data_IF_883703415921
#
_entry.id   IF_883703415921
#
_cell.length_a   1.000
_cell.length_b   1.000
_cell.length_c   1.000
_cell.angle_alpha   90.00
_cell.angle_beta   90.00
_cell.angle_gamma   90.00
#
_symmetry.space_group_name_H-M   'P 1'
#
loop_
_entity.id
_entity.type
_entity.pdbx_description
1 polymer ?
#
# COMPACT_ATOMS: atom_id res chain seq x y z
N UNK A 1 10.43 -16.58 -7.86
CA UNK A 1 9.50 -15.79 -6.92
C UNK A 1 10.31 -14.26 -6.89
N UNK A 2 9.51 -13.37 -7.01
CA UNK A 2 10.36 -12.00 -6.34
C UNK A 2 10.05 -11.76 -4.77
N UNK A 3 10.89 -11.52 -3.86
CA UNK A 3 11.17 -11.31 -2.64
C UNK A 3 9.48 -9.88 -2.75
N UNK A 4 9.13 -10.05 -1.80
CA UNK A 4 7.95 -9.16 -1.14
C UNK A 4 8.58 -7.96 -1.01
N UNK A 5 8.17 -6.74 -1.58
CA UNK A 5 8.48 -5.16 -1.08
C UNK A 5 7.85 -4.78 0.10
N UNK A 6 8.48 -4.83 1.13
CA UNK A 6 7.66 -3.76 2.18
C UNK A 6 7.40 -2.28 1.91
N UNK A 7 6.51 -2.11 2.12
CA UNK A 7 5.85 -0.90 2.65
C UNK A 7 5.44 -0.37 3.74
N UNK A 8 5.43 0.63 4.14
CA UNK A 8 4.98 1.56 5.48
C UNK A 8 3.81 2.66 5.14
N UNK A 9 2.80 2.66 5.55
CA UNK A 9 1.96 3.47 5.66
C UNK A 9 1.54 4.23 7.44
N UNK A 10 2.07 5.21 7.04
CA UNK A 10 2.13 6.16 8.77
C UNK A 10 0.83 7.14 8.59
N UNK A 11 -0.33 6.63 9.81
CA UNK A 11 -1.56 7.16 10.02
C UNK A 11 -1.03 8.66 10.55
N UNK A 12 -1.58 9.39 9.69
CA UNK A 12 -1.42 11.01 9.94
C UNK A 12 -1.82 11.69 11.69
N UNK A 13 -3.46 10.94 11.66
CA UNK A 13 -3.90 11.17 13.15
C UNK A 13 -3.59 10.64 14.33
N UNK A 14 -2.75 9.57 14.39
CA UNK A 14 -2.69 8.54 15.14
C UNK A 14 -1.47 8.46 15.50
N UNK A 15 -0.13 8.79 14.18
CA UNK A 15 1.11 8.13 14.74
C UNK A 15 1.26 6.60 13.99
N UNK A 16 0.43 5.74 14.05
CA UNK A 16 0.38 4.40 13.59
C UNK A 16 0.60 3.83 12.11
N UNK A 17 1.90 3.13 12.11
CA UNK A 17 2.72 2.42 11.29
C UNK A 17 1.73 1.52 10.73
N UNK A 18 1.38 1.02 9.60
CA UNK A 18 0.51 0.35 8.75
C UNK A 18 1.48 -0.43 8.18
N UNK A 19 2.21 -2.09 8.28
CA UNK A 19 3.21 -2.25 7.19
C UNK A 19 2.32 -3.31 6.32
N UNK A 20 2.92 -3.44 5.26
CA UNK A 20 1.97 -4.01 3.83
C UNK A 20 2.97 -4.24 3.09
N UNK A 21 2.67 -5.16 1.60
CA UNK A 21 3.45 -5.44 1.02
C UNK A 21 2.84 -4.57 -0.57
N UNK A 22 4.12 -4.67 -1.26
CA UNK A 22 3.93 -3.60 -2.15
C UNK A 22 2.82 -4.59 -3.65
N UNK A 23 2.96 -5.81 -3.51
CA UNK A 23 2.57 -6.85 -3.95
C UNK A 23 0.71 -6.92 -4.07
N UNK A 24 0.61 -6.87 -2.35
CA UNK A 24 -0.86 -6.56 -1.92
C UNK A 24 -1.46 -5.53 -2.56
N UNK A 25 -0.67 -4.61 -2.10
CA UNK A 25 -1.28 -3.05 -2.41
C UNK A 25 -1.71 -2.96 -4.50
N UNK A 26 -0.65 -3.26 -4.97
CA UNK A 26 -1.10 -2.88 -6.49
C UNK A 26 -1.86 -4.56 -6.90
N UNK A 27 -2.27 -5.83 -6.06
CA UNK A 27 -3.08 -6.73 -6.70
C UNK A 27 -4.66 -6.46 -6.25
N UNK A 28 -4.80 -5.27 -6.07
CA UNK A 28 -6.36 -4.68 -5.71
C UNK A 28 -6.66 -5.44 -4.18
N UNK A 29 -6.00 -6.14 -3.14
CA UNK A 29 -6.08 -6.65 -2.17
C UNK A 29 -6.81 -5.57 -0.95
N UNK A 30 -6.33 -4.66 -0.84
CA UNK A 30 -6.41 -3.64 -0.17
C UNK A 30 -7.39 -2.76 -0.40
N UNK A 31 -8.34 -2.92 0.80
CA UNK A 31 -9.17 -1.79 0.67
C UNK A 31 -8.86 -0.80 0.45
N UNK A 32 -9.92 -0.05 -0.61
CA UNK A 32 -9.95 1.77 -0.67
C UNK A 32 -11.19 1.95 -0.52
N UNK A 33 -11.07 3.03 0.77
CA UNK A 33 -9.95 3.38 1.43
C UNK A 33 -9.42 2.48 2.53
N UNK A 34 -8.09 2.46 2.66
CA UNK A 34 -7.82 1.70 3.71
C UNK A 34 -7.75 2.22 5.42
N UNK A 35 -8.25 1.25 6.04
CA UNK A 35 -8.68 2.04 7.60
C UNK A 35 -7.12 1.75 8.22
N UNK A 36 -6.75 2.57 9.04
CA UNK A 36 -5.92 2.83 9.95
C UNK A 36 -6.24 1.85 11.19
N UNK A 37 -5.37 0.92 11.70
CA UNK A 37 -6.18 -0.53 12.19
C UNK A 37 -6.03 0.04 13.43
N UNK A 38 -5.76 1.04 14.00
CA UNK A 38 -5.30 1.79 15.66
C UNK A 38 -6.97 2.76 15.67
N UNK A 39 -6.90 3.81 14.82
CA UNK A 39 -7.95 4.74 15.06
C UNK A 39 -8.91 5.02 13.99
N UNK A 40 -8.98 3.63 12.79
CA UNK A 40 -10.37 3.28 11.77
C UNK A 40 -10.11 4.65 10.95
N UNK A 41 -9.93 5.77 11.00
CA UNK A 41 -9.62 6.81 10.13
C UNK A 41 -8.32 6.45 8.65
N UNK A 42 -9.24 6.32 7.71
CA UNK A 42 -8.47 6.32 6.46
C UNK A 42 -7.17 7.03 6.60
N UNK A 43 -6.16 6.06 5.61
CA UNK A 43 -5.05 6.27 5.58
C UNK A 43 -5.01 7.23 4.01
N UNK A 44 -3.58 8.14 3.86
CA UNK A 44 -3.48 8.53 2.85
C UNK A 44 -3.00 7.86 2.15
N UNK A 45 -3.20 7.33 0.86
CA UNK A 45 -2.09 6.54 0.54
C UNK A 45 -2.17 6.83 -1.20
N UNK A 46 -1.29 7.42 -1.54
CA UNK A 46 -0.73 7.67 -2.88
C UNK A 46 -0.68 6.53 -3.83
N UNK A 47 -1.27 5.65 -4.45
CA UNK A 47 -1.98 5.25 -5.18
C UNK A 47 -1.05 4.80 -6.37
N UNK A 48 -1.07 6.00 -7.18
CA UNK A 48 -0.03 6.48 -8.23
C UNK A 48 1.64 5.93 -7.77
N UNK A 49 1.67 6.71 -6.55
CA UNK A 49 3.19 6.36 -6.38
C UNK A 49 3.67 4.69 -6.14
N UNK A 50 2.66 4.42 -5.54
CA UNK A 50 2.78 2.84 -5.38
C UNK A 50 2.66 1.78 -6.93
N UNK A 51 2.10 2.21 -7.81
CA UNK A 51 1.94 1.81 -9.44
C UNK A 51 3.53 2.18 -9.93
N UNK A 52 3.43 3.19 -9.45
CA UNK A 52 5.42 3.82 -10.12
C UNK A 52 6.43 2.80 -9.78
N UNK A 53 6.25 2.61 -7.94
CA UNK A 53 7.26 1.83 -7.47
C UNK A 53 7.17 0.65 -8.03
N UNK A 54 5.66 0.07 -8.18
CA UNK A 54 5.99 -1.41 -8.52
C UNK A 54 6.38 -1.74 -10.14
N UNK A 55 5.98 -0.31 -10.84
CA UNK A 55 6.88 -0.69 -12.21
C UNK A 55 8.07 -1.02 -12.04
N UNK A 56 9.05 0.38 -10.93
CA UNK A 56 10.19 0.48 -11.19
C UNK A 56 11.03 -1.12 -10.86
N UNK A 57 10.10 -1.83 -9.66
CA UNK A 57 10.85 -3.01 -9.03
C UNK A 57 10.14 -4.00 -10.14
N UNK A 58 9.59 -3.87 -11.38
CA UNK A 58 9.40 -4.66 -11.97
C UNK A 58 8.31 -5.49 -11.79
N UNK A 59 7.25 -5.49 -11.09
CA UNK A 59 5.87 -6.26 -10.49
C UNK A 59 5.08 -5.86 -11.27
N UNK A 60 4.04 -6.62 -11.59
CA UNK A 60 2.94 -6.70 -13.07
C UNK A 60 1.47 -6.06 -11.84
N UNK A 61 1.57 -4.75 -12.49
CA UNK A 61 0.45 -4.16 -11.93
C UNK A 61 -0.77 -4.71 -12.66
N UNK A 62 -2.05 -5.09 -11.80
CA UNK A 62 -3.54 -5.70 -12.52
C UNK A 62 -3.98 -4.44 -13.19
N UNK A 63 -4.24 -4.62 -14.54
CA UNK A 63 -5.08 -3.52 -15.21
C UNK A 63 -6.53 -3.27 -14.70
N UNK A 64 -7.20 -2.35 -14.37
CA UNK A 64 -8.23 -1.89 -13.63
C UNK A 64 -9.40 -2.39 -14.14
#
# INVERSE_FOLDING_TARGET
>A
MKSPIPIFFTCTHCGHVHAETLQNAISGRMPAPLPCPQCQRALAIDWDALTRLAQASGLPVAPE
#
